data_IF_682076449636
#
_entry.id   IF_682076449636
#
_cell.length_a   1.000
_cell.length_b   1.000
_cell.length_c   1.000
_cell.angle_alpha   90.00
_cell.angle_beta   90.00
_cell.angle_gamma   90.00
#
_symmetry.space_group_name_H-M   'P 1'
#
loop_
_entity.id
_entity.type
_entity.pdbx_description
1 polymer ?
#
# COMPACT_ATOMS: atom_id res chain seq x y z
N UNK A 1 16.68 -39.04 49.61
CA UNK A 1 15.80 -39.65 48.33
C UNK A 1 14.50 -39.02 47.61
N UNK A 2 13.98 -38.71 48.85
CA UNK A 2 12.45 -37.97 48.55
C UNK A 2 12.28 -36.91 48.22
N UNK A 3 13.87 -36.15 48.49
CA UNK A 3 13.60 -34.73 47.74
C UNK A 3 14.22 -34.86 45.91
N UNK A 4 14.70 -35.86 45.93
CA UNK A 4 15.57 -35.83 44.31
C UNK A 4 13.99 -36.63 43.62
N UNK A 5 13.46 -37.39 44.04
CA UNK A 5 12.00 -38.12 43.47
C UNK A 5 10.80 -36.75 43.17
N UNK A 6 11.19 -35.63 43.98
CA UNK A 6 10.13 -34.57 43.73
C UNK A 6 10.45 -33.92 42.60
N UNK A 7 11.91 -33.38 42.53
CA UNK A 7 13.14 -32.97 41.46
C UNK A 7 12.46 -33.81 39.84
N UNK A 8 12.97 -34.63 40.34
CA UNK A 8 12.73 -35.26 38.81
C UNK A 8 11.50 -35.95 38.06
N UNK A 9 10.06 -35.89 39.14
CA UNK A 9 8.79 -35.94 38.33
C UNK A 9 8.44 -34.54 38.04
N UNK A 10 8.85 -33.11 38.37
CA UNK A 10 9.05 -32.14 37.64
C UNK A 10 9.26 -31.73 36.48
N UNK A 11 10.49 -32.64 35.85
CA UNK A 11 11.27 -32.34 34.57
C UNK A 11 10.30 -33.22 33.52
N UNK A 12 9.55 -34.14 33.91
CA UNK A 12 8.55 -34.77 32.64
C UNK A 12 7.52 -34.18 32.36
N UNK A 13 7.52 -32.50 32.80
CA UNK A 13 5.85 -31.76 32.41
C UNK A 13 6.28 -31.17 30.61
N UNK A 14 7.57 -30.53 30.76
CA UNK A 14 8.34 -30.56 29.24
C UNK A 14 7.90 -30.94 27.91
N UNK A 15 7.95 -32.20 28.01
CA UNK A 15 8.08 -32.70 27.23
C UNK A 15 6.24 -33.32 26.42
N UNK A 16 5.96 -31.81 25.88
CA UNK A 16 4.34 -32.03 25.42
C UNK A 16 4.10 -31.21 24.24
N UNK A 17 5.22 -30.59 23.09
CA UNK A 17 4.28 -30.42 21.96
C UNK A 17 5.32 -30.20 20.88
N UNK A 18 4.61 -31.36 20.30
CA UNK A 18 4.97 -31.77 18.74
C UNK A 18 4.54 -32.47 18.14
N UNK A 19 3.08 -32.58 17.65
CA UNK A 19 3.04 -33.77 16.15
C UNK A 19 2.04 -33.05 15.88
N UNK A 20 2.77 -32.80 14.71
CA UNK A 20 2.31 -32.38 13.41
C UNK A 20 1.51 -33.23 12.64
N UNK A 21 0.27 -33.91 12.59
CA UNK A 21 -0.43 -35.05 11.41
C UNK A 21 -0.48 -34.45 10.56
N UNK A 22 0.10 -34.20 9.18
CA UNK A 22 -1.02 -34.06 8.28
C UNK A 22 -0.53 -35.50 7.32
N UNK A 23 -1.52 -35.73 7.65
CA UNK A 23 -2.43 -37.09 7.38
C UNK A 23 -3.54 -36.57 6.44
N UNK A 24 -3.39 -36.75 4.93
CA UNK A 24 -4.29 -36.68 4.16
C UNK A 24 -3.86 -38.26 3.26
N UNK A 25 -4.29 -39.33 3.54
CA UNK A 25 -4.80 -40.04 2.87
C UNK A 25 -6.69 -40.49 2.44
N UNK A 26 -6.79 -39.91 1.54
CA UNK A 26 -8.10 -40.54 1.06
C UNK A 26 -8.17 -41.03 0.39
N UNK A 27 -8.87 -41.91 -0.55
CA UNK A 27 -9.15 -43.14 -1.17
C UNK A 27 -9.38 -42.56 -2.22
N UNK A 28 -9.29 -43.35 -3.48
CA UNK A 28 -9.48 -43.35 -4.80
C UNK A 28 -10.87 -43.95 -4.87
N UNK A 29 -11.38 -42.93 -5.66
CA UNK A 29 -12.66 -43.28 -5.99
C UNK A 29 -13.30 -42.46 -7.66
N UNK A 30 -13.40 -43.29 -8.30
CA UNK A 30 -13.27 -43.19 -10.00
C UNK A 30 -14.56 -42.15 -10.23
N UNK A 31 -14.27 -40.75 -10.35
CA UNK A 31 -14.49 -39.75 -11.20
C UNK A 31 -13.45 -38.99 -12.46
N UNK A 32 -13.22 -38.67 -13.21
CA UNK A 32 -12.07 -37.84 -13.22
C UNK A 32 -12.77 -36.73 -13.67
N UNK A 33 -12.76 -35.56 -12.73
CA UNK A 33 -13.15 -34.42 -12.33
C UNK A 33 -12.97 -33.93 -14.40
N UNK A 34 -13.50 -33.51 -15.10
CA UNK A 34 -13.60 -32.65 -16.23
C UNK A 34 -12.91 -30.81 -16.03
N UNK A 35 -11.88 -31.48 -16.12
CA UNK A 35 -11.70 -29.77 -15.67
C UNK A 35 -11.41 -28.88 -17.11
N UNK A 36 -12.78 -28.34 -16.99
CA UNK A 36 -13.66 -27.04 -17.25
C UNK A 36 -12.34 -25.92 -16.90
N UNK A 37 -11.13 -25.61 -17.66
CA UNK A 37 -10.36 -24.19 -17.51
C UNK A 37 -11.89 -23.17 -17.75
N UNK A 38 -12.49 -22.94 -17.28
CA UNK A 38 -13.71 -21.44 -17.05
C UNK A 38 -12.00 -20.44 -16.43
N UNK A 39 -12.05 -19.88 -17.79
CA UNK A 39 -11.28 -18.84 -17.45
C UNK A 39 -11.68 -17.25 -16.35
N UNK A 40 -13.15 -17.80 -16.04
CA UNK A 40 -13.72 -16.68 -14.96
C UNK A 40 -13.65 -17.03 -13.52
N UNK A 41 -12.87 -18.20 -13.43
CA UNK A 41 -12.13 -18.35 -11.63
C UNK A 41 -11.42 -17.54 -11.16
N UNK A 42 -11.71 -16.60 -10.41
CA UNK A 42 -10.92 -15.48 -9.75
C UNK A 42 -9.27 -16.65 -9.67
N UNK A 43 -8.38 -16.33 -9.83
CA UNK A 43 -7.02 -17.13 -9.89
C UNK A 43 -7.13 -16.86 -8.49
N UNK A 44 -6.71 -18.08 -7.43
CA UNK A 44 -7.03 -18.36 -6.29
C UNK A 44 -5.18 -17.42 -5.97
N UNK A 45 -5.03 -15.68 -5.10
CA UNK A 45 -4.20 -15.44 -4.87
C UNK A 45 -3.49 -16.22 -4.03
N UNK A 46 -2.60 -16.68 -4.04
CA UNK A 46 -1.83 -17.46 -2.94
C UNK A 46 -1.40 -16.56 -1.65
N UNK A 47 -2.01 -17.34 -0.10
CA UNK A 47 -1.81 -16.28 0.47
C UNK A 47 0.03 -16.09 1.10
N UNK A 48 0.21 -15.34 0.87
CA UNK A 48 1.65 -14.62 1.48
C UNK A 48 1.70 -13.63 2.21
N UNK A 49 2.69 -14.32 3.27
CA UNK A 49 2.87 -12.97 4.79
C UNK A 49 3.30 -11.32 4.22
N UNK A 50 2.45 -10.32 4.89
CA UNK A 50 3.15 -9.10 4.58
C UNK A 50 4.39 -8.89 4.37
N UNK A 51 5.38 -9.47 4.73
CA UNK A 51 6.78 -9.67 5.20
C UNK A 51 6.70 -10.11 2.85
N UNK A 52 6.29 -10.94 3.28
CA UNK A 52 6.48 -11.18 1.72
C UNK A 52 6.07 -10.70 0.61
N UNK A 53 4.84 -9.76 0.47
CA UNK A 53 4.33 -9.12 -0.15
C UNK A 53 4.87 -7.68 -0.29
N UNK A 54 5.39 -7.49 0.56
CA UNK A 54 6.12 -5.93 0.92
C UNK A 54 7.41 -6.32 -0.16
N UNK A 55 8.02 -7.52 0.10
CA UNK A 55 9.55 -8.08 -0.64
C UNK A 55 8.98 -7.46 -2.13
N UNK A 56 7.97 -8.05 -2.73
CA UNK A 56 7.58 -8.65 -3.94
C UNK A 56 7.37 -7.13 -4.27
N UNK A 57 6.30 -6.29 -3.67
CA UNK A 57 6.06 -4.96 -4.24
C UNK A 57 7.45 -4.11 -4.64
N UNK A 58 8.37 -4.27 -3.78
CA UNK A 58 9.66 -3.55 -3.61
C UNK A 58 10.11 -3.98 -4.96
N UNK A 59 10.63 -5.00 -5.39
CA UNK A 59 11.27 -5.74 -5.88
C UNK A 59 10.50 -5.71 -7.44
N UNK A 60 8.95 -5.42 -7.61
CA UNK A 60 8.47 -4.82 -8.86
C UNK A 60 8.68 -3.30 -9.02
N UNK A 61 8.64 -2.79 -7.97
CA UNK A 61 8.14 -1.42 -8.01
C UNK A 61 10.03 -0.82 -8.66
N UNK A 62 11.24 -1.43 -7.98
CA UNK A 62 12.42 -1.44 -8.08
C UNK A 62 13.01 -1.50 -9.51
N UNK A 63 12.05 -2.43 -10.39
CA UNK A 63 12.35 -2.87 -11.89
C UNK A 63 11.88 -1.44 -12.46
N UNK A 64 10.96 -0.80 -12.42
CA UNK A 64 10.86 0.53 -13.52
C UNK A 64 11.53 1.44 -13.53
N UNK A 65 12.30 1.53 -14.55
CA UNK A 65 13.10 2.76 -15.05
C UNK A 65 13.35 3.91 -14.31
N UNK A 66 14.25 4.77 -13.66
CA UNK A 66 14.43 5.60 -13.06
C UNK A 66 14.08 5.61 -11.49
N UNK A 67 13.71 4.70 -10.86
CA UNK A 67 13.41 4.32 -9.52
C UNK A 67 14.60 3.32 -9.26
N UNK A 68 15.49 4.26 -8.11
CA UNK A 68 16.46 3.91 -7.88
C UNK A 68 16.51 3.01 -6.24
N UNK A 69 15.68 3.30 -5.60
CA UNK A 69 15.17 2.28 -4.70
C UNK A 69 13.59 2.30 -3.95
N UNK A 70 12.94 1.32 -3.58
CA UNK A 70 11.78 1.16 -3.00
C UNK A 70 11.60 0.42 -1.57
N UNK A 71 10.62 1.07 -1.09
CA UNK A 71 10.27 0.60 0.36
C UNK A 71 8.71 -0.26 0.74
N UNK A 72 7.98 -0.66 0.92
CA UNK A 72 6.70 -1.62 1.13
C UNK A 72 6.25 -1.31 2.48
N UNK A 73 5.43 -1.40 2.94
CA UNK A 73 4.34 -1.61 3.76
C UNK A 73 3.22 -2.29 3.88
N UNK A 74 3.16 -3.29 4.15
CA UNK A 74 1.78 -3.96 4.04
C UNK A 74 1.02 -3.91 5.50
N UNK A 75 -0.30 -3.86 5.33
CA UNK A 75 -1.24 -3.96 6.62
C UNK A 75 -2.22 -4.41 6.07
N UNK A 76 -2.84 -5.82 6.60
CA UNK A 76 -4.15 -6.17 6.12
C UNK A 76 -4.38 -6.18 4.37
N UNK A 77 -4.92 -5.38 3.74
CA UNK A 77 -5.40 -5.62 2.63
C UNK A 77 -4.55 -4.02 1.69
N UNK A 78 -4.43 -3.48 2.70
CA UNK A 78 -3.83 -2.30 1.86
C UNK A 78 -1.86 -2.45 1.87
N UNK A 79 -1.28 -1.49 0.76
CA UNK A 79 0.18 -1.69 0.76
C UNK A 79 0.29 -0.09 0.92
N UNK A 80 1.77 0.10 1.09
CA UNK A 80 2.12 1.75 1.04
C UNK A 80 3.51 1.49 0.50
N UNK A 81 3.41 1.81 -1.08
CA UNK A 81 4.63 1.58 -1.75
C UNK A 81 5.66 3.61 -1.64
N UNK A 82 6.68 3.79 -1.09
CA UNK A 82 7.36 4.57 -1.57
C UNK A 82 8.50 4.21 -2.45
N UNK A 83 8.47 4.66 -3.54
CA UNK A 83 10.00 5.30 -4.48
C UNK A 83 10.75 6.20 -4.19
N UNK A 84 11.98 5.56 -4.82
CA UNK A 84 12.80 7.17 -4.88
C UNK A 84 13.08 7.21 -6.19
N UNK A 85 13.14 8.10 -6.99
CA UNK A 85 13.41 8.61 -8.18
C UNK A 85 14.56 9.21 -8.74
N UNK A 86 15.83 9.37 -7.40
CA UNK A 86 16.84 10.49 -7.52
C UNK A 86 16.46 11.66 -7.80
N UNK A 87 17.86 12.62 -7.31
CA UNK A 87 17.89 13.96 -7.14
C UNK A 87 17.93 14.53 -8.80
N UNK A 88 18.18 14.00 -9.70
CA UNK A 88 18.55 14.37 -11.15
C UNK A 88 17.01 13.88 -11.98
N UNK A 89 16.31 13.24 -11.14
CA UNK A 89 14.93 13.55 -12.20
C UNK A 89 14.55 14.92 -12.08
N UNK A 90 13.73 15.13 -13.35
CA UNK A 90 12.59 16.53 -13.13
C UNK A 90 11.70 16.29 -12.45
N UNK A 91 11.13 17.01 -11.57
CA UNK A 91 9.51 16.91 -11.00
C UNK A 91 8.91 17.02 -12.15
N UNK A 92 8.69 16.91 -13.34
CA UNK A 92 7.94 16.82 -14.54
C UNK A 92 7.47 15.55 -14.75
N UNK A 93 8.78 14.65 -14.34
CA UNK A 93 8.96 13.11 -15.03
C UNK A 93 8.86 12.37 -13.81
N UNK A 94 8.68 12.92 -12.42
CA UNK A 94 8.56 11.94 -11.27
C UNK A 94 6.85 11.39 -11.51
N UNK A 95 6.15 12.43 -11.81
CA UNK A 95 4.70 12.18 -12.16
C UNK A 95 4.38 10.51 -13.00
N UNK A 96 5.27 10.97 -14.35
CA UNK A 96 5.30 9.30 -15.61
C UNK A 96 5.79 8.34 -14.80
N UNK A 97 6.47 8.45 -13.78
CA UNK A 97 7.31 7.13 -13.56
C UNK A 97 6.46 6.99 -12.20
N UNK A 98 5.83 7.58 -11.15
CA UNK A 98 4.83 7.08 -10.36
C UNK A 98 3.86 6.30 -11.21
N UNK A 99 3.68 7.12 -12.58
CA UNK A 99 2.01 6.52 -13.19
C UNK A 99 2.95 5.15 -13.65
N UNK A 100 3.84 4.66 -14.12
CA UNK A 100 4.44 3.58 -14.62
C UNK A 100 4.66 2.11 -13.55
N UNK A 101 4.41 2.98 -12.36
CA UNK A 101 4.45 2.01 -10.97
C UNK A 101 3.21 1.45 -10.27
N UNK A 102 2.38 2.50 -10.52
CA UNK A 102 1.00 2.34 -10.13
C UNK A 102 0.35 1.44 -11.30
N UNK A 103 0.71 1.63 -12.53
CA UNK A 103 0.52 0.82 -13.62
C UNK A 103 1.30 -1.06 -13.14
N UNK A 104 2.24 -1.08 -13.15
CA UNK A 104 2.76 -2.18 -12.82
C UNK A 104 2.11 -3.04 -11.83
N UNK A 105 2.02 -1.84 -10.74
CA UNK A 105 1.43 -2.79 -9.33
C UNK A 105 -0.54 -2.97 -9.33
N UNK A 106 -0.78 -2.08 -10.10
CA UNK A 106 -2.50 -2.72 -10.17
C UNK A 106 -2.40 -3.71 -11.03
N UNK A 107 -1.59 -4.41 -11.75
CA UNK A 107 -1.68 -5.97 -12.37
C UNK A 107 -1.64 -6.58 -11.69
N UNK A 108 -0.59 -6.19 -10.54
CA UNK A 108 -0.28 -7.24 -9.22
C UNK A 108 -1.62 -7.47 -8.46
N UNK A 109 -1.80 -8.82 -8.10
CA UNK A 109 -2.70 -9.56 -6.92
C UNK A 109 -2.20 -8.38 -5.83
N UNK A 110 -1.28 -8.08 -5.46
CA UNK A 110 -0.87 -7.72 -4.20
C UNK A 110 -0.57 -6.39 -3.79
N UNK A 111 -0.47 -6.30 -5.36
CA UNK A 111 -0.02 -4.41 -5.39
C UNK A 111 -1.53 -3.53 -5.90
N UNK A 112 -2.92 -4.52 -6.40
CA UNK A 112 -4.06 -3.55 -6.78
C UNK A 112 -4.40 -2.62 -5.64
N UNK A 113 -4.69 -2.25 -4.52
CA UNK A 113 -4.60 -1.55 -3.21
C UNK A 113 -3.36 -0.90 -2.90
N UNK A 114 -2.62 -0.69 -3.37
CA UNK A 114 -1.09 -0.44 -3.27
C UNK A 114 -1.16 1.39 -2.97
N UNK A 115 -1.00 2.43 -2.32
CA UNK A 115 -0.34 3.92 -2.35
C UNK A 115 0.76 4.09 -2.10
N UNK A 116 0.85 4.67 -3.99
CA UNK A 116 1.73 5.01 -4.09
C UNK A 116 2.57 6.11 -3.70
N UNK A 117 3.89 6.60 -3.15
CA UNK A 117 4.55 8.12 -2.71
C UNK A 117 5.93 8.21 -3.20
N UNK A 118 5.98 9.36 -3.76
CA UNK A 118 7.26 9.71 -4.76
C UNK A 118 7.59 10.83 -3.99
N UNK A 119 7.45 11.56 -3.00
CA UNK A 119 7.52 12.28 -2.13
C UNK A 119 8.87 12.19 -1.39
N UNK A 120 10.19 12.56 -1.28
CA UNK A 120 11.28 12.52 -0.74
C UNK A 120 11.40 12.83 1.09
N UNK A 121 10.60 13.15 1.55
CA UNK A 121 10.29 13.08 3.03
C UNK A 121 8.85 12.09 3.34
N UNK A 122 8.28 12.01 3.02
CA UNK A 122 7.04 10.48 2.83
C UNK A 122 7.45 9.60 2.60
N UNK A 123 8.61 9.12 1.66
CA UNK A 123 9.50 8.18 1.54
C UNK A 123 10.33 7.84 2.67
N UNK A 124 11.39 8.80 2.76
CA UNK A 124 12.11 8.57 4.48
C UNK A 124 11.18 8.33 5.39
N UNK A 125 10.27 8.55 5.68
CA UNK A 125 8.88 8.07 6.93
C UNK A 125 8.29 6.61 6.91
N UNK A 126 7.93 6.57 5.59
CA UNK A 126 7.85 4.89 4.86
C UNK A 126 8.90 4.06 5.34
N UNK A 127 10.38 4.42 5.04
CA UNK A 127 11.28 3.47 5.34
C UNK A 127 11.81 3.48 6.89
N UNK A 128 11.49 4.67 7.35
CA UNK A 128 11.34 4.43 9.25
C UNK A 128 10.25 3.23 9.48
N UNK A 129 9.32 3.84 9.15
CA UNK A 129 8.22 2.56 9.54
C UNK A 129 8.52 0.99 9.04
N UNK A 130 9.26 0.57 7.69
CA UNK A 130 9.28 -0.06 7.49
C UNK A 130 10.39 -0.84 8.33
N UNK A 131 11.21 -0.34 8.89
CA UNK A 131 11.94 -0.90 9.38
C UNK A 131 11.98 -1.35 10.97
N UNK A 132 10.89 -0.05 11.62
CA UNK A 132 10.33 -0.29 12.58
C UNK A 132 9.07 -1.60 12.97
N UNK A 133 8.68 -2.07 11.87
CA UNK A 133 8.01 -3.34 11.51
C UNK A 133 8.51 -4.65 11.34
N UNK A 134 9.76 -4.35 10.63
CA UNK A 134 10.88 -5.59 10.79
C UNK A 134 11.60 -5.85 11.83
N UNK A 135 11.99 -5.03 12.71
CA UNK A 135 11.99 -5.04 14.04
C UNK A 135 11.04 -5.45 15.13
N UNK A 136 9.73 -5.37 14.76
CA UNK A 136 8.64 -5.84 15.67
C UNK A 136 8.13 -4.91 16.95
N UNK A 137 8.19 -3.45 16.41
CA UNK A 137 7.61 -2.85 17.16
C UNK A 137 6.12 -2.70 17.22
N UNK A 138 5.41 -2.65 18.18
CA UNK A 138 3.93 -2.49 18.46
C UNK A 138 3.49 -1.71 17.45
N UNK A 139 2.21 -2.58 16.64
CA UNK A 139 1.43 -1.76 15.31
C UNK A 139 0.67 -0.11 15.86
N UNK A 140 0.29 0.09 16.89
CA UNK A 140 -0.37 1.23 17.55
C UNK A 140 0.40 2.08 17.27
N UNK A 141 1.88 2.37 17.40
CA UNK A 141 2.76 3.61 17.43
C UNK A 141 3.04 3.33 15.46
N UNK A 142 3.17 2.49 14.94
CA UNK A 142 3.17 2.47 12.98
C UNK A 142 1.76 3.43 12.79
N UNK A 143 0.62 2.64 13.48
CA UNK A 143 -0.76 4.05 12.51
C UNK A 143 -0.99 5.14 12.63
N UNK A 144 -0.30 5.92 13.94
CA UNK A 144 -0.37 7.28 13.99
C UNK A 144 0.47 7.86 12.91
N UNK A 145 1.80 7.16 12.78
CA UNK A 145 2.78 7.38 11.66
C UNK A 145 2.39 7.64 10.17
N UNK A 146 1.52 6.11 9.95
CA UNK A 146 1.08 6.28 8.69
C UNK A 146 -0.27 7.40 8.74
N UNK A 147 -1.14 7.39 9.56
CA UNK A 147 -2.09 8.29 9.40
C UNK A 147 -1.76 9.70 8.63
N UNK A 148 -0.63 10.20 9.53
CA UNK A 148 -0.04 11.39 8.65
C UNK A 148 0.27 11.42 7.46
N UNK A 149 1.19 10.36 7.33
CA UNK A 149 1.38 10.20 5.48
C UNK A 149 -0.22 10.16 4.62
N UNK A 150 -1.18 9.23 5.10
CA UNK A 150 -2.62 8.97 4.72
C UNK A 150 -3.20 10.19 4.72
N UNK A 151 -3.94 10.99 5.86
CA UNK A 151 -3.99 12.07 5.81
C UNK A 151 -3.66 13.80 4.77
N UNK A 152 -2.36 13.52 4.59
CA UNK A 152 -1.78 14.20 3.32
C UNK A 152 -1.84 13.60 1.93
N UNK A 153 -1.91 12.30 1.31
CA UNK A 153 -2.29 11.57 0.57
C UNK A 153 -3.77 11.38 0.56
N UNK A 154 -4.67 11.88 -0.10
CA UNK A 154 -5.87 11.74 -0.42
C UNK A 154 -5.82 10.95 -1.60
N UNK A 155 -6.38 10.17 -0.95
CA UNK A 155 -6.91 9.22 -2.46
C UNK A 155 -7.43 9.61 -3.47
N UNK A 156 -7.20 10.29 -4.81
CA UNK A 156 -7.91 9.65 -5.81
C UNK A 156 -8.57 8.62 -6.02
N UNK A 157 -9.24 7.90 -5.30
CA UNK A 157 -9.69 6.69 -5.51
C UNK A 157 -10.37 6.67 -6.83
N UNK A 158 -9.86 6.26 -7.95
CA UNK A 158 -10.64 6.15 -9.40
C UNK A 158 -11.88 5.58 -9.27
N UNK A 159 -12.98 6.16 -9.31
CA UNK A 159 -14.38 5.91 -9.77
C UNK A 159 -14.01 5.48 -10.79
N UNK A 160 -14.08 3.56 -10.67
CA UNK A 160 -13.82 2.29 -11.71
C UNK A 160 -14.35 3.34 -13.25
N UNK A 161 -12.95 3.01 -13.73
CA UNK A 161 -13.26 3.71 -15.40
C UNK A 161 -14.36 3.31 -16.62
N UNK A 162 -15.46 2.82 -15.84
CA UNK A 162 -16.06 1.88 -16.88
C UNK A 162 -17.38 2.96 -16.81
N UNK A 163 -17.28 4.07 -15.92
CA UNK A 163 -18.30 5.05 -16.07
C UNK A 163 -17.98 6.35 -16.69
N UNK A 164 -16.55 6.32 -16.76
CA UNK A 164 -16.09 7.68 -17.32
C UNK A 164 -16.26 8.02 -19.22
N UNK A 165 -17.42 7.67 -19.20
CA UNK A 165 -17.75 8.59 -20.36
C UNK A 165 -17.12 9.72 -20.54
N UNK A 166 -16.08 10.01 -21.64
CA UNK A 166 -15.78 11.44 -21.36
C UNK A 166 -16.08 12.64 -21.45
N UNK A 167 -17.49 12.27 -22.40
CA UNK A 167 -18.82 13.25 -22.93
C UNK A 167 -19.21 13.70 -21.72
N UNK A 168 -19.21 12.95 -20.42
CA UNK A 168 -19.84 13.56 -19.16
C UNK A 168 -18.62 14.24 -17.86
N UNK A 169 -17.57 14.45 -18.43
CA UNK A 169 -16.86 15.34 -17.87
C UNK A 169 -17.53 16.32 -17.20
N UNK A 170 -17.82 17.59 -16.19
CA UNK A 170 -18.14 18.78 -15.70
C UNK A 170 -17.66 19.74 -17.05
N UNK A 171 -18.54 19.93 -17.49
CA UNK A 171 -17.82 20.69 -19.10
C UNK A 171 -17.74 22.53 -18.77
N UNK A 172 -17.73 22.67 -17.31
CA UNK A 172 -17.17 23.64 -16.61
C UNK A 172 -16.27 23.63 -15.44
N UNK A 173 -15.29 23.71 -14.71
CA UNK A 173 -14.30 23.81 -13.93
C UNK A 173 -14.65 24.76 -13.20
N UNK A 174 -15.77 25.85 -13.81
CA UNK A 174 -16.52 27.21 -13.14
C UNK A 174 -17.51 26.97 -12.59
N UNK A 175 -18.33 26.28 -12.28
CA UNK A 175 -19.91 25.87 -11.93
C UNK A 175 -20.10 26.39 -11.11
N UNK A 176 -19.21 26.46 -9.87
CA UNK A 176 -19.86 26.61 -8.22
C UNK A 176 -19.21 27.54 -7.20
N UNK A 177 -18.35 28.61 -7.97
CA UNK A 177 -18.00 29.86 -6.90
C UNK A 177 -19.37 31.16 -6.93
N UNK A 178 -19.78 30.49 -5.35
CA UNK A 178 -20.91 32.09 -5.55
C UNK A 178 -20.52 33.15 -5.88
N UNK A 179 -20.93 33.97 -6.44
CA UNK A 179 -20.72 35.00 -7.32
C UNK A 179 -20.26 35.90 -6.27
N UNK A 180 -20.87 36.45 -4.98
CA UNK A 180 -20.46 37.05 -3.96
C UNK A 180 -19.22 37.14 -3.53
N UNK A 181 -18.42 35.97 -3.48
CA UNK A 181 -17.24 35.95 -2.84
C UNK A 181 -15.71 36.36 -3.72
N UNK A 182 -16.44 36.23 -5.07
CA UNK A 182 -15.54 36.66 -6.38
C UNK A 182 -14.70 38.11 -5.95
N UNK A 183 -16.43 39.07 -6.15
CA UNK A 183 -16.45 40.71 -5.93
C UNK A 183 -15.00 41.28 -4.30
N UNK A 184 -15.57 40.14 -3.69
CA UNK A 184 -14.77 40.62 -2.63
C UNK A 184 -13.43 40.63 -2.61
N UNK A 185 -13.02 39.37 -3.06
CA UNK A 185 -11.49 38.67 -3.21
C UNK A 185 -10.77 40.01 -4.51
N UNK A 186 -11.53 40.64 -5.18
CA UNK A 186 -11.09 41.32 -6.29
C UNK A 186 -11.01 42.76 -5.61
N UNK A 187 -11.70 43.20 -4.89
CA UNK A 187 -11.56 44.33 -3.60
C UNK A 187 -10.96 44.12 -3.35
N UNK A 188 -10.21 43.13 -2.00
CA UNK A 188 -9.30 43.08 -1.22
C UNK A 188 -7.67 43.44 -2.86
N UNK A 189 -7.90 42.07 -3.41
CA UNK A 189 -6.48 42.70 -4.31
C UNK A 189 -6.14 43.88 -5.00
N UNK A 190 -7.07 44.80 -5.14
CA UNK A 190 -7.49 46.18 -5.56
C UNK A 190 -7.07 46.66 -4.05
N UNK A 191 -7.27 46.95 -3.29
CA UNK A 191 -7.05 47.43 -2.15
C UNK A 191 -5.75 46.86 -1.97
N UNK A 192 -4.92 45.70 -1.70
CA UNK A 192 -3.29 45.65 -1.51
C UNK A 192 -2.40 45.73 -2.45
N UNK A 193 -3.11 46.15 -3.74
CA UNK A 193 -2.16 46.64 -5.08
C UNK A 193 -2.10 48.27 -4.93
N UNK A 194 -3.18 48.84 -4.17
CA UNK A 194 -2.66 50.38 -3.87
C UNK A 194 -2.08 50.58 -2.90
N UNK A 195 -2.25 50.17 -2.05
CA UNK A 195 -1.19 49.50 -0.47
C UNK A 195 -0.02 49.80 -0.62
N UNK A 196 0.54 49.23 -1.86
CA UNK A 196 1.48 49.16 -1.64
C UNK A 196 2.71 50.31 -2.81
N UNK A 197 1.74 51.18 -2.86
CA UNK A 197 2.40 52.56 -4.22
C UNK A 197 2.66 53.70 -3.23
N UNK A 198 2.91 53.54 -1.48
CA UNK A 198 3.00 54.55 -0.72
C UNK A 198 4.31 54.77 -0.18
#
# INVERSE_FOLDING_TARGET
MNRFILLLLAFTFITACARNTDEAQGERSGNQPITVNDSNIPKRVERKSGQQISEHLVNLSTSIPNVHDATAVVIGKYAFVGIDVGAEVERSQVGTIKYSVAEALQEDPYGAQAVIVADPDLYARLKEISKDVQNGRPLQGIFNELSDISGRLMPEVPKSLKDTNPENGPDNPKGDMNKSNDRELKKEQEKQSYDKID
#
